data_IF_979473257502
#
_entry.id   IF_979473257502
#
_cell.length_a   1.000
_cell.length_b   1.000
_cell.length_c   1.000
_cell.angle_alpha   90.00
_cell.angle_beta   90.00
_cell.angle_gamma   90.00
#
_symmetry.space_group_name_H-M   'P 1'
#
loop_
_entity.id
_entity.type
_entity.pdbx_description
1 polymer ?
#
# COMPACT_ATOMS: atom_id res chain seq x y z
N UNK A 1 14.40 -2.34 14.08
CA UNK A 1 13.90 -3.19 13.16
C UNK A 1 14.45 -3.91 12.12
N UNK A 2 15.97 -4.65 11.85
CA UNK A 2 16.71 -4.46 11.50
C UNK A 2 16.88 -5.67 10.43
N UNK A 3 16.11 -5.97 10.06
CA UNK A 3 16.05 -7.16 8.70
C UNK A 3 15.58 -6.74 7.31
N UNK A 4 15.85 -6.18 6.78
CA UNK A 4 14.98 -6.10 5.49
C UNK A 4 15.39 -7.21 4.74
N UNK A 5 14.61 -8.08 4.37
CA UNK A 5 14.53 -9.17 3.91
C UNK A 5 13.41 -8.94 2.74
N UNK A 6 13.66 -8.84 1.26
CA UNK A 6 13.29 -8.24 0.42
C UNK A 6 11.56 -9.41 0.19
N UNK A 7 11.71 -9.92 1.03
CA UNK A 7 10.62 -10.83 0.35
C UNK A 7 9.29 -10.47 1.96
N UNK A 8 9.79 -10.19 3.21
CA UNK A 8 9.06 -9.90 4.15
C UNK A 8 8.57 -8.86 3.32
N UNK A 9 9.00 -7.33 3.37
CA UNK A 9 8.03 -6.20 2.70
C UNK A 9 7.19 -6.79 2.15
N UNK A 10 7.26 -7.72 0.89
CA UNK A 10 6.32 -7.78 0.21
C UNK A 10 4.99 -9.12 0.86
N UNK A 11 5.39 -9.45 1.78
CA UNK A 11 4.10 -9.80 2.49
C UNK A 11 3.38 -9.38 3.52
N UNK A 12 4.48 -7.77 4.45
CA UNK A 12 3.60 -7.50 5.65
C UNK A 12 3.65 -5.83 4.92
N UNK A 13 2.20 -5.57 5.04
CA UNK A 13 1.70 -4.06 4.59
C UNK A 13 0.74 -3.99 5.03
N UNK A 14 0.27 -2.13 5.06
CA UNK A 14 -0.81 -1.60 4.95
C UNK A 14 -1.54 -0.92 3.44
N UNK A 15 -2.34 -1.53 3.23
CA UNK A 15 -2.91 -1.10 1.62
C UNK A 15 -4.03 -0.75 1.19
N UNK A 16 -4.40 0.53 1.74
CA UNK A 16 -5.65 1.17 1.51
C UNK A 16 -6.36 0.67 -0.15
N UNK A 17 -5.32 1.22 -1.23
CA UNK A 17 -5.29 0.21 -2.36
C UNK A 17 -3.78 0.09 -2.99
N UNK A 18 -3.65 -1.17 -3.22
CA UNK A 18 -2.86 -1.79 -3.93
C UNK A 18 -2.57 -2.09 -4.89
N UNK A 19 -2.26 -1.49 -5.78
CA UNK A 19 -1.93 -1.39 -7.63
C UNK A 19 -0.43 -1.10 -8.44
N UNK A 20 -0.38 -0.76 -9.54
CA UNK A 20 0.64 -0.52 -10.22
C UNK A 20 0.66 1.36 -10.24
N UNK A 21 0.36 1.66 -9.12
CA UNK A 21 0.73 3.27 -8.93
C UNK A 21 2.15 3.63 -9.38
N UNK A 22 1.94 4.84 -10.50
CA UNK A 22 3.24 5.54 -10.52
C UNK A 22 3.09 7.07 -10.00
N UNK A 23 3.55 7.38 -8.94
CA UNK A 23 3.09 8.83 -8.50
C UNK A 23 4.16 9.90 -9.28
N UNK A 24 4.72 9.22 -10.36
CA UNK A 24 5.75 10.11 -10.71
C UNK A 24 5.50 10.57 -12.42
N UNK A 25 4.34 10.03 -12.66
CA UNK A 25 3.78 10.13 -13.67
C UNK A 25 2.58 11.67 -13.83
N UNK A 26 2.47 12.48 -13.14
CA UNK A 26 1.85 13.71 -13.14
C UNK A 26 2.71 14.45 -12.13
N UNK A 27 3.06 15.71 -12.45
CA UNK A 27 3.72 16.56 -11.38
C UNK A 27 2.29 17.44 -10.58
N UNK A 28 1.14 16.78 -10.81
CA UNK A 28 0.19 17.21 -9.56
C UNK A 28 0.01 15.82 -8.60
N UNK A 29 0.21 14.44 -8.70
CA UNK A 29 0.06 13.63 -7.88
C UNK A 29 1.28 14.22 -6.59
N UNK A 30 0.64 13.87 -6.10
CA UNK A 30 1.41 14.47 -4.29
C UNK A 30 0.79 12.64 -3.39
N UNK A 31 1.95 12.66 -2.53
CA UNK A 31 2.20 11.68 -0.85
C UNK A 31 1.94 12.40 -0.09
N UNK A 32 0.99 12.51 0.53
CA UNK A 32 1.68 13.34 1.86
C UNK A 32 0.69 12.72 2.94
N UNK A 33 1.49 13.43 4.03
CA UNK A 33 1.09 12.65 5.27
C UNK A 33 0.80 13.54 6.12
N UNK A 34 0.19 13.35 7.78
CA UNK A 34 -0.41 14.14 8.41
C UNK A 34 0.11 13.46 9.61
N UNK A 35 0.60 13.62 11.04
CA UNK A 35 0.82 13.02 12.32
C UNK A 35 0.34 14.20 13.56
N UNK A 36 -0.33 13.53 14.26
CA UNK A 36 -1.12 14.95 15.26
C UNK A 36 -0.69 14.17 16.73
N UNK A 37 -0.18 12.93 16.80
CA UNK A 37 0.22 12.32 18.00
C UNK A 37 -1.41 11.29 17.91
N UNK A 38 -2.13 11.38 17.49
CA UNK A 38 -3.58 10.32 17.87
C UNK A 38 -3.82 9.52 16.60
N UNK A 39 -3.51 9.94 15.33
CA UNK A 39 -3.78 9.31 14.45
C UNK A 39 -2.74 9.83 12.71
N UNK A 40 -2.41 8.86 12.90
CA UNK A 40 -0.91 9.06 11.55
C UNK A 40 -2.17 8.67 9.90
N UNK A 41 -2.21 9.94 9.46
CA UNK A 41 -2.53 9.77 8.17
C UNK A 41 -1.64 9.65 6.80
N UNK A 42 -2.01 9.23 6.06
CA UNK A 42 -1.02 9.20 4.65
C UNK A 42 -2.29 9.23 3.36
N UNK A 43 -1.91 9.89 2.61
CA UNK A 43 -3.05 10.55 1.52
C UNK A 43 -1.75 10.27 0.30
N UNK A 44 -2.45 9.31 -0.79
CA UNK A 44 -2.18 9.41 -1.98
C UNK A 44 -3.25 10.14 -3.22
N UNK A 45 -2.29 11.34 -3.26
CA UNK A 45 -3.49 12.23 -4.04
C UNK A 45 -3.33 12.25 -5.65
N UNK A 46 -4.14 12.42 -6.09
CA UNK A 46 -4.02 12.24 -7.67
C UNK A 46 -3.44 11.33 -8.80
N UNK A 47 -2.77 10.24 -7.50
CA UNK A 47 -1.65 8.75 -8.63
C UNK A 47 -2.78 8.77 -9.92
N UNK A 48 -1.55 7.93 -10.98
CA UNK A 48 -2.10 6.96 -11.73
C UNK A 48 -1.56 6.03 -11.83
N UNK A 49 -2.65 5.33 -12.72
CA UNK A 49 -2.12 3.71 -12.71
C UNK A 49 -0.91 3.84 -13.65
N UNK A 50 0.09 3.12 -13.97
CA UNK A 50 1.47 3.04 -14.56
C UNK A 50 1.06 2.68 -16.09
N UNK A 51 0.62 3.58 -17.20
CA UNK A 51 0.65 3.23 -18.43
C UNK A 51 -0.86 3.62 -18.78
N UNK A 52 -1.56 3.86 -18.16
CA UNK A 52 -3.07 4.19 -17.90
C UNK A 52 -3.64 5.22 -17.22
N UNK A 53 -3.00 6.32 -17.74
CA UNK A 53 -3.07 7.77 -17.06
C UNK A 53 -4.22 8.69 -17.54
N UNK A 54 -4.84 7.66 -19.00
CA UNK A 54 -6.62 7.63 -19.73
C UNK A 54 -7.69 7.12 -18.63
N UNK A 55 -7.42 6.16 -17.66
CA UNK A 55 -8.42 6.05 -16.77
C UNK A 55 -8.94 7.07 -15.73
N UNK A 56 -7.67 8.28 -15.18
CA UNK A 56 -8.23 8.99 -14.81
C UNK A 56 -7.19 8.75 -13.11
N UNK A 57 -7.15 9.86 -12.41
CA UNK A 57 -6.24 9.47 -11.34
C UNK A 57 -7.02 9.23 -10.04
N UNK A 58 -6.55 8.41 -8.89
CA UNK A 58 -6.85 8.00 -7.95
C UNK A 58 -6.27 9.01 -6.83
N UNK A 59 -7.30 9.03 -5.38
CA UNK A 59 -7.34 9.63 -4.85
C UNK A 59 -7.80 9.09 -3.47
N UNK A 60 -7.21 8.26 -2.48
CA UNK A 60 -7.38 7.51 -1.02
C UNK A 60 -6.19 8.03 -0.28
N UNK A 61 -6.85 7.42 0.87
CA UNK A 61 -5.98 7.45 2.39
C UNK A 61 -5.89 6.12 3.60
N UNK A 62 -5.29 6.27 3.91
CA UNK A 62 -5.03 5.28 4.85
C UNK A 62 -5.06 6.28 6.63
N UNK A 63 -5.36 5.76 7.45
CA UNK A 63 -5.31 6.46 8.86
C UNK A 63 -5.39 5.26 9.47
N UNK A 64 -4.30 5.60 11.03
CA UNK A 64 -3.63 4.63 11.56
C UNK A 64 -4.00 5.51 13.14
N UNK A 65 -5.13 5.39 13.81
CA UNK A 65 -5.07 5.26 15.18
C UNK A 65 -4.77 4.94 16.33
N UNK A 66 -4.18 5.63 17.00
CA UNK A 66 -3.91 5.35 18.25
C UNK A 66 -4.32 4.70 19.21
N UNK A 67 -5.82 4.11 18.65
CA UNK A 67 -6.65 3.10 19.46
C UNK A 67 -6.71 1.82 18.90
N UNK A 68 -5.64 1.88 17.75
CA UNK A 68 -5.69 0.47 17.06
C UNK A 68 -6.78 0.73 15.63
N UNK A 69 -7.38 1.34 15.58
CA UNK A 69 -8.35 1.54 14.50
C UNK A 69 -7.26 1.66 13.15
N UNK A 70 -8.13 1.37 12.02
CA UNK A 70 -7.20 1.61 11.13
C UNK A 70 -8.54 1.82 9.82
N UNK A 71 -8.70 2.88 9.37
CA UNK A 71 -9.49 3.32 8.09
C UNK A 71 -8.92 3.52 6.84
N UNK A 72 -9.41 2.64 6.01
CA UNK A 72 -9.03 3.56 4.60
C UNK A 72 -10.36 4.53 4.16
N UNK A 73 -9.91 5.30 3.43
CA UNK A 73 -10.85 6.14 2.43
C UNK A 73 -10.60 6.17 1.55
N UNK A 74 -11.46 6.35 0.32
CA UNK A 74 -11.52 6.35 -1.08
C UNK A 74 -12.61 8.02 -1.35
N UNK A 75 -11.85 8.54 -1.99
CA UNK A 75 -12.27 10.42 -2.21
C UNK A 75 -12.69 9.66 -4.18
N UNK A 76 -11.57 9.26 -4.20
CA UNK A 76 -11.68 9.40 -6.19
C UNK A 76 -11.12 8.23 -6.34
N UNK A 77 -11.94 7.30 -7.37
CA UNK A 77 -11.56 5.96 -7.96
C UNK A 77 -12.51 5.57 -9.43
N UNK A 78 -11.51 6.38 -10.72
CA UNK A 78 -12.38 6.48 -11.24
C UNK A 78 -12.50 5.42 -12.60
N UNK A 79 -12.36 4.17 -11.97
CA UNK A 79 -12.97 2.76 -12.25
C UNK A 79 -13.44 2.01 -11.04
N UNK A 80 -14.08 0.98 -11.81
CA UNK A 80 -14.06 -0.37 -10.21
C UNK A 80 -12.53 -0.33 -10.22
N UNK A 81 -12.53 -1.09 -9.21
CA UNK A 81 -11.19 -1.64 -8.93
C UNK A 81 -10.99 -3.20 -9.68
N UNK A 82 -12.30 -3.98 -9.77
CA UNK A 82 -12.11 -5.09 -10.09
C UNK A 82 -11.77 -5.14 -11.85
N UNK A 83 -11.61 -3.80 -12.25
CA UNK A 83 -10.98 -3.59 -13.76
C UNK A 83 -9.24 -3.33 -13.83
N UNK A 84 -9.52 -3.33 -12.63
CA UNK A 84 -7.20 -2.85 -12.70
C UNK A 84 -6.60 -3.99 -13.15
N UNK A 85 -5.69 -3.96 -13.80
CA UNK A 85 -4.96 -5.56 -14.62
C UNK A 85 -4.16 -5.65 -12.93
N UNK A 86 -4.65 -6.98 -12.67
CA UNK A 86 -3.26 -7.59 -11.85
C UNK A 86 -2.17 -8.17 -12.35
N UNK A 87 -2.13 -8.38 -13.17
CA UNK A 87 -0.95 -9.33 -14.30
C UNK A 87 0.14 -9.51 -14.08
N UNK A 88 1.16 -7.47 -13.95
CA UNK A 88 2.31 -6.78 -13.51
C UNK A 88 2.55 -6.36 -11.63
N UNK A 89 1.24 -6.71 -11.45
CA UNK A 89 1.11 -6.10 -10.04
C UNK A 89 0.02 -6.91 -9.30
N UNK A 90 -0.02 -6.83 -8.22
CA UNK A 90 -1.23 -7.22 -7.81
C UNK A 90 -2.30 -6.45 -7.10
N UNK A 91 -3.54 -6.48 -7.30
CA UNK A 91 -4.37 -5.94 -6.58
C UNK A 91 -4.72 -5.74 -5.48
N UNK A 92 -5.09 -4.87 -4.69
CA UNK A 92 -5.18 -5.31 -3.50
C UNK A 92 -5.45 -4.54 -1.82
N UNK A 93 -6.51 -4.40 -1.32
CA UNK A 93 -6.87 -3.75 -0.04
C UNK A 93 -7.01 -4.26 0.77
N UNK A 94 -6.01 -4.12 2.20
CA UNK A 94 -6.05 -4.80 3.30
C UNK A 94 -5.07 -4.70 3.76
N UNK A 95 -4.48 -5.46 4.90
CA UNK A 95 -3.77 -6.05 6.00
C UNK A 95 -2.83 -6.87 6.24
N UNK A 96 -1.48 -7.14 5.66
CA UNK A 96 -0.84 -8.52 5.75
C UNK A 96 0.43 -8.24 6.62
N UNK A 97 0.79 -9.29 7.18
CA UNK A 97 1.79 -9.53 8.35
C UNK A 97 1.95 -11.09 8.10
N UNK A 98 3.95 -10.47 8.40
CA UNK A 98 4.48 -12.40 8.07
C UNK A 98 5.37 -12.75 8.91
N UNK A 99 5.25 -13.97 9.48
CA UNK A 99 6.58 -14.16 10.72
C UNK A 99 7.38 -15.57 9.88
N UNK A 100 8.64 -15.33 10.59
CA UNK A 100 9.67 -16.48 10.06
C UNK A 100 10.10 -17.29 11.23
N UNK A 101 9.89 -18.82 11.12
CA UNK A 101 10.13 -20.15 11.75
C UNK A 101 11.45 -20.24 11.28
N UNK A 102 12.47 -20.32 12.58
CA UNK A 102 13.82 -20.65 12.19
C UNK A 102 13.53 -22.13 12.89
N UNK A 103 13.55 -22.93 11.66
CA UNK A 103 14.38 -24.54 12.11
C UNK A 103 15.69 -24.53 12.36
N UNK A 104 15.71 -25.13 13.89
CA UNK A 104 17.15 -25.64 14.18
C UNK A 104 17.57 -26.64 12.97
N UNK A 105 18.16 -26.25 12.72
CA UNK A 105 19.06 -27.31 11.86
C UNK A 105 19.64 -28.73 12.65
N UNK A 106 19.36 -29.95 12.64
CA UNK A 106 19.90 -30.89 13.24
C UNK A 106 20.71 -30.25 13.24
N UNK A 107 21.92 -30.67 14.48
CA UNK A 107 23.68 -30.47 14.30
C UNK A 107 24.34 -31.53 13.78
N UNK A 108 24.48 -31.02 12.63
CA UNK A 108 25.45 -31.70 11.47
C UNK A 108 26.34 -32.99 11.99
N UNK A 109 26.48 -33.97 12.21
CA UNK A 109 27.47 -34.82 13.17
C UNK A 109 28.99 -33.95 13.28
#
# INVERSE_FOLDING_TARGET
GDVIHRMLTATQYIAPLMANFNPSSSLSSTIQYLDNGTVFVVQWDKVYLQGKEDLGSFTFQAALHSSGRIIFAYKEIPVPVLQISATQHPVKAGLSDAFMILNPSPDVP
#
